data_IF_722690173061
#
_entry.id   IF_722690173061
#
_cell.length_a   1.000
_cell.length_b   1.000
_cell.length_c   1.000
_cell.angle_alpha   90.00
_cell.angle_beta   90.00
_cell.angle_gamma   90.00
#
_symmetry.space_group_name_H-M   'P 1'
#
loop_
_entity.id
_entity.type
_entity.pdbx_description
1 polymer ?
#
# COMPACT_ATOMS: atom_id res chain seq x y z
N UNK A 1 19.68 -13.97 10.78
CA UNK A 1 18.56 -14.52 11.22
C UNK A 1 17.67 -13.15 11.42
N UNK A 2 15.98 -13.16 10.97
CA UNK A 2 15.19 -11.77 11.00
C UNK A 2 15.23 -11.69 12.39
N UNK A 3 13.90 -11.32 12.49
CA UNK A 3 13.48 -10.65 13.90
C UNK A 3 13.27 -11.95 15.22
N UNK A 4 13.32 -13.15 14.57
CA UNK A 4 12.98 -14.65 15.53
C UNK A 4 10.91 -14.36 15.42
N UNK A 5 10.49 -15.81 15.82
CA UNK A 5 9.52 -15.52 15.54
C UNK A 5 8.69 -14.87 16.36
N UNK A 6 8.36 -15.16 18.08
CA UNK A 6 8.18 -14.04 19.05
C UNK A 6 8.16 -12.50 18.60
N UNK A 7 9.24 -11.79 18.45
CA UNK A 7 9.40 -10.71 18.42
C UNK A 7 8.52 -10.27 17.18
N UNK A 8 8.11 -11.23 15.94
CA UNK A 8 7.74 -11.15 14.69
C UNK A 8 6.51 -11.38 14.50
N UNK A 9 5.62 -11.94 15.89
CA UNK A 9 4.36 -12.14 16.44
C UNK A 9 3.95 -10.91 16.93
N UNK A 10 4.84 -10.27 17.77
CA UNK A 10 4.52 -8.70 18.43
C UNK A 10 4.31 -7.70 17.17
N UNK A 11 5.56 -7.88 16.12
CA UNK A 11 5.16 -6.75 15.31
C UNK A 11 3.82 -6.87 14.71
N UNK A 12 3.63 -7.87 14.17
CA UNK A 12 2.31 -7.81 13.47
C UNK A 12 1.10 -8.18 14.13
N UNK A 13 0.82 -8.08 15.55
CA UNK A 13 0.08 -7.77 16.39
C UNK A 13 -0.34 -6.36 16.11
N UNK A 14 0.86 -5.12 16.70
CA UNK A 14 1.13 -4.08 16.36
C UNK A 14 0.63 -3.20 15.37
N UNK A 15 0.68 -3.83 13.75
CA UNK A 15 0.71 -3.34 12.69
C UNK A 15 -1.21 -4.16 12.13
N UNK A 16 -1.73 -4.65 13.03
CA UNK A 16 -3.30 -5.26 12.62
C UNK A 16 -4.07 -4.33 14.01
N UNK A 17 -3.02 -3.27 15.14
CA UNK A 17 -3.98 -2.13 15.73
C UNK A 17 -4.01 -0.98 14.73
N UNK A 18 -2.84 -0.85 14.19
CA UNK A 18 -2.84 0.37 13.84
C UNK A 18 -3.56 0.46 12.54
N UNK A 19 -4.10 -0.78 11.78
CA UNK A 19 -4.99 -0.66 10.05
C UNK A 19 -6.17 0.53 10.54
N UNK A 20 -7.34 -0.05 11.49
CA UNK A 20 -7.96 1.13 11.76
C UNK A 20 -8.14 2.60 11.23
N UNK A 21 -6.33 2.83 11.38
CA UNK A 21 -6.38 4.70 11.38
C UNK A 21 -4.82 4.92 10.34
N UNK A 22 -5.09 3.64 9.54
CA UNK A 22 -3.72 3.41 8.81
C UNK A 22 -3.27 5.01 7.70
N UNK A 23 -4.68 5.13 7.63
CA UNK A 23 -4.91 6.43 6.38
C UNK A 23 -4.88 7.73 6.86
N UNK A 24 -5.46 7.56 8.40
CA UNK A 24 -5.54 9.11 8.86
C UNK A 24 -3.56 9.15 9.03
N UNK A 25 -3.25 8.48 9.80
CA UNK A 25 -1.42 8.30 10.02
C UNK A 25 -0.90 8.82 8.93
N UNK A 26 -1.33 8.35 7.59
CA UNK A 26 -0.49 8.34 6.37
C UNK A 26 -0.58 9.63 6.08
N UNK A 27 -1.60 10.65 6.13
CA UNK A 27 -2.23 11.55 6.22
C UNK A 27 -1.72 12.68 7.11
N UNK A 28 -1.40 12.30 8.09
CA UNK A 28 -0.09 12.98 9.53
C UNK A 28 0.89 13.39 8.76
N UNK A 29 1.77 12.13 9.00
CA UNK A 29 2.87 11.91 8.68
C UNK A 29 3.36 12.79 7.53
N UNK A 30 2.78 12.92 6.36
CA UNK A 30 2.64 13.45 5.22
C UNK A 30 2.15 14.86 5.20
N UNK A 31 2.00 15.39 6.48
CA UNK A 31 1.16 16.64 6.19
C UNK A 31 -0.01 16.87 5.26
N UNK A 32 -0.53 15.87 5.45
CA UNK A 32 -1.63 16.03 4.45
C UNK A 32 -1.55 15.95 2.97
N UNK A 33 -0.14 15.14 2.88
CA UNK A 33 0.62 15.41 0.86
C UNK A 33 0.24 13.87 0.51
N UNK A 34 -0.02 12.71 1.37
CA UNK A 34 -0.39 11.62 0.99
C UNK A 34 -0.62 11.13 -0.48
N UNK A 35 -1.78 11.64 -0.64
CA UNK A 35 -2.28 11.76 -2.02
C UNK A 35 -1.67 12.35 -3.32
N UNK A 36 -1.01 13.37 -2.97
CA UNK A 36 0.39 14.09 -3.71
C UNK A 36 1.54 13.26 -3.91
N UNK A 37 1.72 12.72 -3.05
CA UNK A 37 3.43 11.89 -2.94
C UNK A 37 2.78 10.75 -3.85
N UNK A 38 1.83 9.98 -3.60
CA UNK A 38 1.40 8.58 -4.33
C UNK A 38 1.40 8.91 -5.81
N UNK A 39 0.42 10.41 -6.39
CA UNK A 39 0.47 10.56 -7.55
C UNK A 39 2.26 10.88 -8.23
N UNK A 40 2.80 11.49 -7.70
CA UNK A 40 4.19 11.75 -8.02
C UNK A 40 4.54 10.85 -8.22
N UNK A 41 4.42 9.79 -7.24
CA UNK A 41 5.55 8.16 -7.42
C UNK A 41 5.08 7.73 -8.33
N UNK A 42 3.84 7.26 -9.22
CA UNK A 42 3.06 6.58 -9.99
C UNK A 42 3.29 7.52 -11.14
N UNK A 43 2.91 8.14 -11.69
CA UNK A 43 2.96 9.16 -12.73
C UNK A 43 4.40 9.59 -13.53
N UNK A 44 4.21 8.90 -14.57
CA UNK A 44 5.11 8.68 -15.94
C UNK A 44 6.14 7.81 -15.50
N UNK A 45 5.52 6.31 -14.69
CA UNK A 45 5.89 5.29 -14.47
C UNK A 45 5.29 4.02 -14.55
N UNK A 46 4.58 4.46 -14.61
CA UNK A 46 2.93 2.78 -14.41
C UNK A 46 2.55 3.78 -15.97
N UNK A 47 1.96 2.71 -16.69
CA UNK A 47 1.12 3.11 -18.29
C UNK A 47 0.18 1.72 -18.74
N UNK A 48 -0.39 1.96 -19.12
CA UNK A 48 -1.54 1.05 -19.53
C UNK A 48 -0.56 0.31 -20.44
N UNK A 49 -1.54 -1.02 -20.21
CA UNK A 49 -0.96 -2.55 -20.16
C UNK A 49 -0.22 -2.33 -19.81
N UNK A 50 0.39 -2.17 -18.66
CA UNK A 50 1.12 -2.54 -17.44
C UNK A 50 0.75 -3.79 -16.46
N UNK A 51 1.80 -5.08 -16.16
CA UNK A 51 1.83 -5.54 -14.60
C UNK A 51 2.38 -5.40 -14.17
N UNK A 52 1.88 -4.73 -12.96
CA UNK A 52 2.83 -4.64 -11.40
C UNK A 52 2.18 -5.45 -10.10
N UNK A 53 3.06 -5.02 -9.00
CA UNK A 53 3.09 -6.25 -8.22
C UNK A 53 3.04 -4.88 -7.42
N UNK A 54 1.95 -4.57 -6.15
CA UNK A 54 2.40 -3.53 -5.19
C UNK A 54 2.36 -4.66 -4.21
N UNK A 55 3.42 -4.21 -3.23
CA UNK A 55 3.96 -5.08 -2.45
C UNK A 55 3.89 -4.39 -0.83
N UNK A 56 3.58 -4.63 0.24
CA UNK A 56 2.90 -3.89 0.98
C UNK A 56 1.50 -3.24 0.81
N UNK A 57 0.89 -3.76 -0.07
CA UNK A 57 -0.04 -3.27 -0.71
C UNK A 57 -1.04 -2.24 0.37
N UNK A 58 -1.25 -2.45 1.88
CA UNK A 58 -2.47 -2.34 2.50
C UNK A 58 -3.82 -2.40 1.82
N UNK A 59 -3.95 -1.77 2.25
CA UNK A 59 -5.25 -1.32 1.06
C UNK A 59 -5.68 -0.96 -0.45
N UNK A 60 -4.55 -0.71 -0.59
CA UNK A 60 -4.44 -0.81 -2.22
C UNK A 60 -4.35 0.28 -2.44
N UNK A 61 -3.99 1.69 -1.89
CA UNK A 61 -4.25 2.52 -2.39
C UNK A 61 -3.42 3.29 -3.15
N UNK A 62 -2.19 2.79 -3.61
CA UNK A 62 -0.97 3.07 -4.47
C UNK A 62 -1.99 1.94 -5.63
N UNK A 63 -2.19 0.93 -5.51
CA UNK A 63 -2.97 0.66 -6.94
C UNK A 63 -4.32 1.10 -7.21
N UNK A 64 -5.16 1.20 -6.14
CA UNK A 64 -6.23 2.31 -6.81
C UNK A 64 -6.04 3.77 -7.48
N UNK A 65 -4.94 4.84 -7.10
CA UNK A 65 -4.04 5.80 -7.82
C UNK A 65 -3.67 5.41 -9.11
N UNK A 66 -3.03 4.14 -9.27
CA UNK A 66 -2.44 3.96 -10.48
C UNK A 66 -3.81 3.25 -11.68
N UNK A 67 -4.54 2.80 -11.24
CA UNK A 67 -5.93 2.38 -11.70
C UNK A 67 -6.47 3.88 -12.14
N UNK A 68 -6.54 4.46 -11.29
CA UNK A 68 -6.94 5.61 -11.94
C UNK A 68 -6.43 6.75 -13.19
N UNK A 69 -4.66 6.74 -12.87
CA UNK A 69 -3.66 7.20 -13.99
C UNK A 69 -4.21 6.49 -15.18
N UNK A 70 -4.49 5.16 -15.34
CA UNK A 70 -3.94 4.06 -16.63
C UNK A 70 -5.10 3.68 -17.39
N UNK A 71 -6.33 5.01 -16.81
CA UNK A 71 -7.96 4.58 -17.14
C UNK A 71 -8.58 2.41 -16.98
N UNK A 72 -7.85 2.44 -16.29
CA UNK A 72 -7.85 0.43 -15.49
C UNK A 72 -7.20 -0.23 -16.06
N UNK A 73 -6.86 0.37 -17.31
CA UNK A 73 -5.92 -0.36 -18.26
C UNK A 73 -4.32 -0.63 -17.83
N UNK A 74 -4.27 -1.62 -16.82
CA UNK A 74 -3.44 -2.27 -15.61
C UNK A 74 -3.88 -4.00 -15.31
N UNK A 75 -2.80 -4.56 -15.10
CA UNK A 75 -3.18 -5.88 -14.54
C UNK A 75 -2.33 -5.56 -12.71
N UNK A 76 -2.90 -6.11 -12.49
CA UNK A 76 -2.44 -5.34 -10.66
C UNK A 76 -2.47 -6.70 -9.75
N UNK A 77 -0.91 -7.14 -9.42
CA UNK A 77 -1.42 -8.42 -7.90
C UNK A 77 -1.06 -7.80 -6.68
N UNK A 78 -1.64 -7.53 -5.82
CA UNK A 78 -1.60 -7.22 -4.60
C UNK A 78 -0.99 -7.88 -3.55
N UNK A 79 0.19 -8.08 -2.86
CA UNK A 79 0.74 -8.85 -1.83
C UNK A 79 0.88 -7.97 -0.68
N UNK A 80 0.52 -8.80 0.72
CA UNK A 80 0.62 -8.37 1.69
C UNK A 80 0.38 -9.13 3.24
N UNK A 81 1.56 -9.08 3.47
CA UNK A 81 1.74 -10.03 4.71
C UNK A 81 0.63 -10.24 6.31
N UNK A 82 -0.13 -9.08 6.01
CA UNK A 82 -1.76 -9.21 6.82
C UNK A 82 -2.61 -9.29 5.76
N UNK A 83 -3.17 -9.96 6.05
CA UNK A 83 -4.52 -10.70 5.45
C UNK A 83 -5.61 -10.01 5.61
N UNK A 84 -6.16 -8.84 6.20
CA UNK A 84 -7.05 -7.83 6.40
C UNK A 84 -6.50 -7.27 5.24
N UNK A 85 -5.47 -6.64 5.21
CA UNK A 85 -5.13 -5.68 4.07
C UNK A 85 -5.85 -5.74 2.89
N UNK A 86 -6.10 -7.38 1.96
CA UNK A 86 -6.54 -7.69 1.46
C UNK A 86 -7.96 -8.31 1.19
N UNK A 87 -8.69 -8.15 2.21
CA UNK A 87 -9.86 -8.40 2.07
C UNK A 87 -10.98 -6.78 1.94
#
# INVERSE_FOLDING_TARGET
MGLGSSYWSEVIEVLREIIPIYDKVNSIISLGKDVEHRNRGISGRVFKGNKILDAGSGFGNMSKTALKITDGEIAITLYDPLVPMLK
#
